data_IF_780500607860
#
_entry.id   IF_780500607860
#
_cell.length_a   1.000
_cell.length_b   1.000
_cell.length_c   1.000
_cell.angle_alpha   90.00
_cell.angle_beta   90.00
_cell.angle_gamma   90.00
#
_symmetry.space_group_name_H-M   'P 1'
#
loop_
_entity.id
_entity.type
_entity.pdbx_description
1 polymer ?
#
# COMPACT_ATOMS: atom_id res chain seq x y z
N UNK A 1 17.63 8.92 13.02
CA UNK A 1 18.27 9.11 11.70
C UNK A 1 17.42 10.14 10.81
N UNK A 2 17.30 11.45 11.08
CA UNK A 2 16.63 12.53 9.96
C UNK A 2 16.81 12.32 8.11
N UNK A 3 16.89 11.44 7.67
CA UNK A 3 16.87 10.99 6.56
C UNK A 3 15.48 11.87 5.82
N UNK A 4 16.49 12.99 5.16
CA UNK A 4 14.94 14.06 4.34
C UNK A 4 14.64 13.04 3.26
N UNK A 5 13.41 13.53 3.36
CA UNK A 5 12.56 12.50 2.01
C UNK A 5 12.77 13.07 0.63
N UNK A 6 13.43 14.10 0.64
CA UNK A 6 14.39 14.43 -0.94
C UNK A 6 15.18 13.30 -1.18
N UNK A 7 16.15 12.90 -0.38
CA UNK A 7 17.13 12.00 -0.61
C UNK A 7 16.52 10.43 -1.42
N UNK A 8 15.90 9.65 -0.92
CA UNK A 8 15.16 8.85 -0.59
C UNK A 8 14.11 8.45 -2.42
N UNK A 9 13.49 10.05 -2.35
CA UNK A 9 12.12 9.86 -3.80
C UNK A 9 13.32 10.16 -4.75
N UNK A 10 14.53 10.85 -4.74
CA UNK A 10 15.78 10.68 -5.55
C UNK A 10 16.16 9.64 -6.55
N UNK A 11 16.02 8.27 -5.48
CA UNK A 11 16.81 7.24 -5.68
C UNK A 11 15.64 6.08 -6.34
N UNK A 12 14.58 6.48 -6.57
CA UNK A 12 13.57 5.49 -6.80
C UNK A 12 13.13 5.85 -8.14
N UNK A 13 13.73 7.31 -8.83
CA UNK A 13 13.02 7.83 -9.93
C UNK A 13 14.44 7.43 -11.11
N UNK A 14 15.37 7.00 -10.80
CA UNK A 14 16.00 6.36 -11.82
C UNK A 14 16.43 4.65 -11.60
N UNK A 15 15.94 3.46 -12.57
CA UNK A 15 16.11 2.32 -12.75
C UNK A 15 17.73 1.93 -12.45
N UNK A 16 19.09 2.75 -12.49
CA UNK A 16 20.61 2.04 -12.04
C UNK A 16 20.06 2.11 -10.51
N UNK A 17 19.89 3.01 -9.65
CA UNK A 17 19.64 2.95 -8.61
C UNK A 17 18.58 2.44 -7.52
N UNK A 18 17.52 2.25 -8.43
CA UNK A 18 16.88 1.70 -7.48
C UNK A 18 17.28 -0.30 -7.93
N UNK A 19 17.86 -0.63 -8.96
CA UNK A 19 18.21 -1.77 -9.10
C UNK A 19 19.50 -2.28 -8.28
N UNK A 20 20.31 -1.07 -7.78
CA UNK A 20 21.60 -0.99 -6.85
C UNK A 20 21.23 -1.31 -5.46
N UNK A 21 20.16 -0.58 -5.10
CA UNK A 21 19.72 -0.32 -3.59
C UNK A 21 18.85 -1.67 -3.42
N UNK A 22 18.08 -2.47 -3.76
CA UNK A 22 16.37 -2.91 -3.78
C UNK A 22 17.34 -3.98 -4.52
N UNK A 23 16.50 -5.57 -3.71
CA UNK A 23 16.06 -6.76 -4.31
C UNK A 23 15.29 -7.12 -4.50
N UNK A 24 14.63 -8.13 -5.11
CA UNK A 24 12.74 -8.58 -5.12
C UNK A 24 13.62 -9.80 -4.24
N UNK A 25 13.22 -10.34 -2.97
CA UNK A 25 13.22 -11.18 -2.24
C UNK A 25 11.27 -12.09 -2.72
N UNK A 26 11.83 -13.71 -2.73
CA UNK A 26 10.68 -14.15 -3.19
C UNK A 26 10.61 -15.30 -1.74
N UNK A 27 9.33 -15.36 -1.40
CA UNK A 27 8.90 -15.59 0.17
C UNK A 27 8.69 -17.72 -0.44
N UNK A 28 8.60 -18.17 0.59
CA UNK A 28 8.35 -20.14 0.15
C UNK A 28 7.11 -19.93 -0.29
N UNK A 29 6.17 -18.99 0.24
CA UNK A 29 5.20 -19.19 -0.14
C UNK A 29 4.63 -18.55 -1.70
N UNK A 30 5.61 -18.14 -2.37
CA UNK A 30 5.67 -17.62 -3.62
C UNK A 30 5.05 -15.98 -3.77
N UNK A 31 5.04 -15.53 -2.90
CA UNK A 31 4.86 -14.18 -2.24
C UNK A 31 6.56 -13.82 -2.39
N UNK A 32 5.76 -11.81 -2.96
CA UNK A 32 6.97 -11.46 -3.44
C UNK A 32 7.70 -9.62 -2.90
N UNK A 33 8.71 -9.23 -2.26
CA UNK A 33 8.67 -8.25 -1.45
C UNK A 33 9.85 -7.60 -2.08
N UNK A 34 9.90 -6.26 -2.15
CA UNK A 34 10.87 -5.21 -2.35
C UNK A 34 11.97 -5.01 -1.21
N UNK A 35 13.12 -5.60 -1.04
CA UNK A 35 13.78 -5.47 0.09
C UNK A 35 15.21 -4.48 -0.10
N UNK A 36 15.57 -3.56 1.18
CA UNK A 36 16.52 -2.70 0.99
C UNK A 36 17.76 -3.25 2.13
N UNK A 37 19.01 -3.05 1.72
CA UNK A 37 20.06 -3.91 2.74
C UNK A 37 21.08 -4.67 1.70
N UNK A 38 22.08 -5.10 2.28
CA UNK A 38 23.15 -6.16 1.58
C UNK A 38 23.07 -7.26 3.02
N UNK A 39 22.74 -6.97 4.17
CA UNK A 39 23.03 -7.95 5.22
C UNK A 39 22.26 -8.57 5.80
N UNK A 40 20.90 -7.75 6.42
CA UNK A 40 19.73 -7.47 6.71
C UNK A 40 18.57 -7.32 6.19
N UNK A 41 17.64 -7.88 5.33
CA UNK A 41 16.44 -7.82 3.80
C UNK A 41 15.74 -7.25 5.07
N UNK A 42 15.36 -6.09 4.81
CA UNK A 42 14.46 -4.88 5.11
C UNK A 42 13.24 -4.81 4.39
N UNK A 43 12.28 -4.72 4.54
CA UNK A 43 10.90 -4.32 3.88
C UNK A 43 11.37 -2.65 2.98
N UNK A 44 11.06 -2.35 1.83
CA UNK A 44 11.19 -1.33 1.16
C UNK A 44 9.92 -0.18 1.65
N UNK A 45 10.68 0.86 2.40
CA UNK A 45 9.48 1.77 2.23
C UNK A 45 9.42 2.57 1.70
N UNK A 46 8.27 2.70 0.93
CA UNK A 46 7.64 4.27 0.15
C UNK A 46 6.99 4.83 0.42
N UNK A 47 7.15 6.54 0.40
CA UNK A 47 7.23 7.32 1.17
C UNK A 47 7.12 8.43 -0.04
N UNK A 48 5.67 9.28 -0.04
CA UNK A 48 5.82 9.91 -1.16
C UNK A 48 4.54 11.33 -0.38
N UNK A 49 4.29 12.91 -0.82
CA UNK A 49 3.42 13.66 -0.03
C UNK A 49 3.08 13.86 -1.45
N UNK A 50 1.61 13.81 -1.27
CA UNK A 50 0.54 14.82 -2.39
C UNK A 50 -0.42 14.77 -1.65
N UNK A 51 -1.77 15.33 -3.06
CA UNK A 51 -2.64 15.67 -2.55
C UNK A 51 -4.11 15.01 -2.43
N UNK A 52 -4.78 14.58 -1.29
CA UNK A 52 -5.89 13.49 -1.43
C UNK A 52 -7.02 13.86 -2.76
N UNK A 53 -7.17 12.97 -3.81
CA UNK A 53 -8.64 13.28 -5.05
C UNK A 53 -9.36 12.09 -4.54
N UNK A 54 -9.29 11.21 -4.09
CA UNK A 54 -10.07 9.95 -3.71
C UNK A 54 -9.98 9.03 -2.85
N UNK A 55 -11.04 8.90 -1.96
CA UNK A 55 -10.66 8.19 -0.98
C UNK A 55 -11.50 7.18 -0.69
N UNK A 56 -11.50 5.95 -0.29
CA UNK A 56 -12.55 4.63 0.69
C UNK A 56 -11.67 4.76 1.76
N UNK A 57 -11.95 5.31 2.84
CA UNK A 57 -11.71 5.24 4.76
C UNK A 57 -12.53 4.65 5.57
N UNK A 58 -12.20 3.84 6.67
CA UNK A 58 -13.37 3.62 7.88
C UNK A 58 -13.44 4.88 8.18
N UNK A 59 -14.90 4.89 8.69
CA UNK A 59 -15.34 3.77 9.73
C UNK A 59 -16.34 3.35 8.84
N UNK A 60 -16.20 1.99 8.83
CA UNK A 60 -17.37 1.09 8.18
C UNK A 60 -18.89 1.20 9.29
N UNK A 61 -19.92 1.94 8.64
CA UNK A 61 -21.15 2.43 9.36
C UNK A 61 -21.74 1.77 8.91
N UNK A 62 -22.19 1.01 7.19
CA UNK A 62 -23.20 0.51 6.74
C UNK A 62 -22.85 -0.67 6.10
N UNK A 63 -23.76 -1.80 5.91
CA UNK A 63 -22.90 -3.13 5.49
C UNK A 63 -23.15 -2.65 3.84
N UNK A 64 -23.59 -1.14 3.12
CA UNK A 64 -23.32 -0.94 1.83
C UNK A 64 -21.55 -0.80 1.41
N UNK A 65 -21.58 -0.41 2.42
CA UNK A 65 -19.51 -0.26 2.49
C UNK A 65 -18.88 -0.91 1.92
N UNK A 66 -19.31 -2.28 2.62
CA UNK A 66 -18.63 -3.78 2.22
C UNK A 66 -19.25 -4.58 0.73
N UNK A 67 -18.74 -4.99 -0.09
CA UNK A 67 -19.31 -5.80 -1.14
C UNK A 67 -19.80 -6.89 -0.85
N UNK A 68 -20.80 -7.09 -1.61
CA UNK A 68 -21.80 -8.32 -1.01
C UNK A 68 -21.35 -9.28 -1.62
N UNK A 69 -21.04 -9.46 -2.84
CA UNK A 69 -20.22 -11.21 -3.20
C UNK A 69 -19.25 -11.62 -2.98
N UNK A 70 -18.05 -10.34 -3.18
CA UNK A 70 -16.73 -11.03 -2.65
C UNK A 70 -16.51 -9.86 -1.56
N UNK A 71 -17.07 -10.31 -0.01
CA UNK A 71 -16.78 -9.26 1.13
C UNK A 71 -15.04 -9.17 1.20
N UNK A 72 -14.63 -10.15 1.33
CA UNK A 72 -13.35 -10.63 1.15
C UNK A 72 -12.13 -9.35 0.35
N UNK A 73 -12.56 -8.89 -0.75
CA UNK A 73 -11.93 -7.95 -1.44
C UNK A 73 -12.22 -6.51 -0.84
N UNK A 74 -12.96 -6.31 0.16
CA UNK A 74 -12.90 -4.81 0.97
C UNK A 74 -11.55 -4.65 1.80
N UNK A 75 -12.04 -3.11 1.44
CA UNK A 75 -9.92 -2.81 1.74
C UNK A 75 -10.60 -1.07 1.57
N UNK A 76 -9.09 -0.57 2.00
CA UNK A 76 -9.64 0.95 2.29
C UNK A 76 -8.15 1.88 1.06
N UNK A 77 -9.02 2.59 0.41
CA UNK A 77 -7.42 3.08 -0.19
C UNK A 77 -7.95 4.43 -0.38
N UNK A 78 -6.50 5.33 -0.66
CA UNK A 78 -6.51 6.70 -0.72
C UNK A 78 -5.52 6.80 -2.21
N UNK A 79 -6.24 7.78 -2.73
CA UNK A 79 -5.54 7.88 -4.21
C UNK A 79 -4.95 9.54 -3.85
N UNK A 80 -3.67 9.85 -4.09
CA UNK A 80 -2.88 11.36 -4.18
C UNK A 80 -2.53 11.84 -5.60
N UNK A 81 -2.36 12.99 -6.01
CA UNK A 81 -1.77 13.46 -6.74
C UNK A 81 -0.97 14.54 -6.51
N UNK A 82 0.16 14.72 -6.82
CA UNK A 82 1.14 16.13 -7.34
C UNK A 82 0.62 17.97 -8.07
N UNK A 83 -0.30 17.16 -8.64
CA UNK A 83 -0.55 18.58 -9.15
C UNK A 83 0.57 18.96 -10.04
N UNK A 84 1.07 18.10 -10.75
CA UNK A 84 2.81 19.25 -11.23
C UNK A 84 3.75 18.98 -10.69
N UNK A 85 3.66 18.67 -9.52
CA UNK A 85 4.96 18.90 -8.51
C UNK A 85 5.78 17.35 -8.67
N UNK A 86 7.15 18.13 -9.30
CA UNK A 86 8.59 17.61 -9.74
C UNK A 86 8.43 16.07 -8.77
N UNK A 87 8.28 16.38 -7.29
CA UNK A 87 9.23 15.59 -6.66
C UNK A 87 7.89 13.86 -6.29
N UNK A 88 6.77 14.73 -7.16
CA UNK A 88 5.90 13.96 -6.89
C UNK A 88 5.50 13.41 -8.34
N UNK A 89 5.89 13.54 -9.59
CA UNK A 89 6.34 12.98 -10.71
C UNK A 89 7.10 11.86 -10.19
N UNK A 90 8.67 12.11 -10.04
CA UNK A 90 9.20 11.32 -9.45
C UNK A 90 8.93 9.78 -8.86
N UNK A 91 8.29 10.26 -7.54
CA UNK A 91 7.85 9.23 -7.08
C UNK A 91 6.72 7.95 -7.67
N UNK A 92 6.36 9.02 -9.00
CA UNK A 92 5.01 8.07 -9.76
C UNK A 92 6.19 7.30 -10.51
N UNK A 93 6.75 7.65 -11.25
CA UNK A 93 8.17 6.94 -11.88
C UNK A 93 8.55 5.87 -11.02
N UNK A 94 8.86 6.26 -10.07
CA UNK A 94 9.67 5.49 -8.59
C UNK A 94 8.48 4.27 -8.56
N UNK A 95 7.16 4.10 -8.96
CA UNK A 95 6.41 2.95 -8.78
C UNK A 95 6.26 2.27 -9.66
N UNK A 96 6.27 2.81 -11.14
CA UNK A 96 6.23 2.63 -12.30
C UNK A 96 7.73 1.78 -12.49
N UNK A 97 9.14 1.88 -12.08
CA UNK A 97 10.01 1.13 -11.85
C UNK A 97 10.62 0.28 -11.22
N UNK A 98 9.19 0.33 -10.10
CA UNK A 98 9.37 -1.07 -8.82
C UNK A 98 8.92 -1.87 -9.73
N UNK A 99 7.62 -1.64 -10.47
CA UNK A 99 6.70 -2.54 -11.36
C UNK A 99 7.26 -3.37 -12.31
N UNK A 100 8.17 -2.44 -13.09
CA UNK A 100 9.31 -3.02 -13.82
C UNK A 100 10.10 -3.99 -13.59
N UNK A 101 10.96 -3.99 -12.49
CA UNK A 101 11.70 -4.27 -11.83
C UNK A 101 11.28 -6.00 -11.04
N UNK A 102 9.58 -6.09 -10.89
CA UNK A 102 8.84 -7.37 -10.83
C UNK A 102 8.61 -7.77 -11.90
N UNK A 103 8.21 -7.28 -13.02
CA UNK A 103 7.17 -7.92 -14.64
C UNK A 103 8.89 -8.85 -14.97
N UNK A 104 10.00 -7.87 -14.65
CA UNK A 104 11.40 -9.12 -15.13
C UNK A 104 11.37 -10.52 -14.50
N UNK A 105 10.59 -10.68 -13.56
CA UNK A 105 10.86 -11.68 -12.79
C UNK A 105 9.31 -12.43 -12.99
N UNK A 106 8.23 -11.73 -12.89
CA UNK A 106 7.24 -12.30 -12.79
C UNK A 106 6.00 -12.40 -13.92
N UNK A 107 5.69 -13.64 -15.00
CA UNK A 107 5.19 -13.60 -15.64
C UNK A 107 3.94 -12.91 -15.87
N UNK A 108 3.31 -12.99 -14.64
CA UNK A 108 1.38 -13.55 -14.18
C UNK A 108 1.14 -12.12 -13.14
N UNK A 109 2.50 -11.05 -13.91
CA UNK A 109 1.79 -9.72 -12.75
C UNK A 109 1.24 -8.97 -13.59
N UNK A 110 0.07 -8.45 -13.18
CA UNK A 110 -1.01 -7.37 -13.47
C UNK A 110 -0.44 -6.27 -14.26
N UNK A 111 -1.36 -5.76 -15.13
CA UNK A 111 -0.23 -4.51 -16.03
C UNK A 111 0.29 -3.65 -14.63
N UNK A 112 0.52 -2.73 -15.26
CA UNK A 112 0.77 -1.18 -14.48
C UNK A 112 -0.34 -0.24 -15.04
N UNK A 113 -0.95 0.22 -14.29
CA UNK A 113 -2.51 1.56 -14.85
C UNK A 113 -1.94 2.61 -14.26
N UNK A 114 -1.11 3.47 -15.19
CA UNK A 114 -0.81 5.13 -15.03
C UNK A 114 -2.63 5.53 -14.29
N UNK A 115 -2.81 6.18 -13.75
CA UNK A 115 -3.70 7.17 -13.16
C UNK A 115 -3.89 8.23 -13.19
N UNK A 116 -4.45 9.36 -14.00
CA UNK A 116 -4.30 10.71 -14.01
C UNK A 116 -5.77 10.94 -12.96
N UNK A 117 -5.50 12.04 -12.83
CA UNK A 117 -6.27 13.49 -11.88
C UNK A 117 -6.39 14.44 -12.57
N UNK A 118 -7.15 15.04 -13.42
CA UNK A 118 -7.29 16.31 -14.24
C UNK A 118 -5.98 16.10 -15.01
N UNK A 119 -5.31 15.54 -15.87
CA UNK A 119 -4.18 15.59 -16.55
C UNK A 119 -2.65 15.51 -15.59
N UNK A 120 -2.75 15.13 -14.46
CA UNK A 120 -1.86 15.22 -13.64
C UNK A 120 -1.59 13.16 -12.76
N UNK A 121 -0.79 13.24 -12.55
CA UNK A 121 -0.05 11.86 -12.38
C UNK A 121 -0.65 11.47 -11.04
N UNK A 122 -1.31 10.36 -10.88
CA UNK A 122 -2.13 10.20 -9.24
C UNK A 122 -1.35 8.79 -8.76
N UNK A 123 -1.65 8.28 -7.53
CA UNK A 123 -0.77 7.35 -6.78
C UNK A 123 -2.04 7.16 -6.24
N UNK A 124 -2.70 5.74 -6.30
CA UNK A 124 -3.09 4.78 -5.50
C UNK A 124 -2.73 3.97 -4.77
N UNK A 125 -3.41 4.50 -3.33
CA UNK A 125 -2.52 3.16 -2.42
C UNK A 125 -4.13 2.38 -1.85
N UNK A 126 -3.91 1.10 -1.98
CA UNK A 126 -4.77 0.37 -1.24
C UNK A 126 -4.75 -0.88 -0.40
N UNK A 127 -5.24 -1.25 0.78
CA UNK A 127 -4.96 -2.51 1.32
C UNK A 127 -6.20 -2.54 2.02
N UNK A 128 -5.93 -4.43 1.94
CA UNK A 128 -7.50 -4.86 1.84
C UNK A 128 -7.45 -4.97 3.74
N UNK A 129 -8.77 -5.24 4.18
CA UNK A 129 -9.30 -5.30 5.63
C UNK A 129 -8.47 -6.86 5.55
N UNK A 130 -8.55 -7.74 4.80
CA UNK A 130 -8.04 -8.81 5.27
C UNK A 130 -7.61 -9.99 4.17
N UNK A 131 -6.92 -10.81 4.43
CA UNK A 131 -6.13 -11.78 3.83
C UNK A 131 -6.63 -13.18 3.74
N UNK A 132 -7.01 -13.33 2.26
CA UNK A 132 -8.05 -14.54 2.23
C UNK A 132 -7.24 -16.07 2.93
N UNK A 133 -8.57 -16.62 3.25
CA UNK A 133 -7.78 -17.77 3.92
C UNK A 133 -7.65 -18.91 3.14
N UNK A 134 -7.42 -18.73 1.99
CA UNK A 134 -6.91 -19.64 1.15
C UNK A 134 -4.92 -19.26 0.67
N UNK A 135 -4.79 -18.37 1.28
CA UNK A 135 -3.85 -17.64 0.80
C UNK A 135 -2.85 -17.33 2.27
N UNK A 136 -3.98 -17.50 3.76
CA UNK A 136 -3.03 -16.83 4.68
C UNK A 136 -3.22 -18.77 5.18
N UNK A 137 -1.81 -18.82 6.07
CA UNK A 137 -1.69 -19.61 7.29
C UNK A 137 -2.42 -19.68 8.20
N UNK A 138 -1.95 -20.18 8.87
CA UNK A 138 -2.90 -20.23 10.75
C UNK A 138 -2.60 -19.15 11.22
N UNK A 139 -2.36 -17.80 10.49
CA UNK A 139 -1.77 -16.82 11.94
C UNK A 139 -3.54 -16.42 12.19
N UNK A 140 -2.93 -15.92 13.65
CA UNK A 140 -4.10 -15.34 14.90
C UNK A 140 -4.76 -13.97 14.04
N UNK A 141 -5.69 -13.91 14.06
CA UNK A 141 -6.68 -12.60 13.51
C UNK A 141 -6.56 -12.28 14.43
N UNK A 142 -6.47 -10.81 14.03
CA UNK A 142 -6.13 -9.70 15.04
C UNK A 142 -7.96 -9.12 15.49
N UNK A 143 -7.90 -8.12 15.90
CA UNK A 143 -9.68 -7.87 16.40
C UNK A 143 -9.47 -6.37 15.20
N UNK A 144 -10.69 -6.24 14.37
CA UNK A 144 -10.59 -4.30 13.74
C UNK A 144 -10.69 -3.81 15.28
N UNK A 145 -9.98 -2.41 14.96
CA UNK A 145 -10.15 -1.65 15.68
C UNK A 145 -11.64 -0.55 15.76
N UNK A 146 -11.46 -0.05 16.63
CA UNK A 146 -13.10 0.54 16.65
C UNK A 146 -13.21 1.61 15.65
N UNK A 147 -11.96 2.43 15.68
CA UNK A 147 -11.79 3.66 14.47
C UNK A 147 -12.30 3.03 12.71
N UNK A 148 -11.99 1.45 12.82
CA UNK A 148 -12.47 0.66 11.36
C UNK A 148 -13.63 -0.06 11.47
N UNK A 149 -14.17 -0.44 12.27
CA UNK A 149 -15.39 -1.05 12.12
C UNK A 149 -16.35 -0.92 14.02
N UNK A 150 -16.65 0.54 14.22
CA UNK A 150 -17.22 0.72 14.84
C UNK A 150 -18.48 -0.42 15.81
N UNK A 151 -19.28 -0.85 14.74
CA UNK A 151 -20.42 -1.66 14.70
C UNK A 151 -20.62 -3.05 14.42
N UNK A 152 -19.06 -3.22 14.46
CA UNK A 152 -18.96 -5.41 14.21
C UNK A 152 -19.66 -5.34 12.79
N UNK A 153 -20.11 -4.59 11.96
CA UNK A 153 -20.32 -4.80 10.58
C UNK A 153 -19.40 -5.47 9.73
N UNK A 154 -18.11 -4.79 9.54
CA UNK A 154 -16.57 -5.05 8.67
C UNK A 154 -16.62 -6.77 9.20
N UNK A 155 -16.41 -6.85 10.61
CA UNK A 155 -16.15 -8.28 11.11
C UNK A 155 -17.14 -9.38 10.89
N UNK A 156 -18.44 -8.99 11.22
CA UNK A 156 -19.79 -9.46 10.50
C UNK A 156 -20.20 -10.56 8.86
N UNK A 157 -19.29 -9.44 8.42
CA UNK A 157 -19.16 -9.54 6.92
C UNK A 157 -18.03 -10.18 6.65
N UNK A 158 -17.21 -10.75 7.11
CA UNK A 158 -15.81 -10.97 6.96
C UNK A 158 -15.51 -12.69 7.65
N UNK A 159 -16.44 -12.45 8.68
CA UNK A 159 -16.31 -14.05 9.12
C UNK A 159 -16.34 -15.18 8.44
N UNK A 160 -15.20 -15.94 8.98
CA UNK A 160 -14.71 -17.23 8.19
C UNK A 160 -14.52 -16.93 6.85
N UNK A 161 -14.48 -15.35 5.99
CA UNK A 161 -13.86 -15.04 5.16
C UNK A 161 -12.08 -14.98 4.75
N UNK A 162 -11.62 -14.41 5.69
CA UNK A 162 -10.28 -13.70 5.55
C UNK A 162 -9.63 -13.89 7.33
N UNK A 163 -8.63 -13.57 7.40
CA UNK A 163 -7.63 -13.20 8.56
C UNK A 163 -6.89 -11.63 8.64
N UNK A 164 -7.40 -11.18 9.07
CA UNK A 164 -6.86 -9.51 9.89
C UNK A 164 -5.75 -10.06 10.32
N UNK A 165 -4.29 -9.61 9.77
CA UNK A 165 -3.34 -9.52 10.45
C UNK A 165 -2.76 -8.36 10.52
N UNK A 166 -1.47 -8.24 10.80
CA UNK A 166 -1.06 -6.90 11.37
C UNK A 166 -0.61 -6.38 9.57
N UNK A 167 -0.50 -7.03 8.75
CA UNK A 167 -0.21 -6.58 7.09
C UNK A 167 -1.62 -5.60 6.26
N UNK A 168 -2.50 -5.90 7.11
CA UNK A 168 -3.95 -5.68 6.75
C UNK A 168 -3.92 -4.17 7.98
N UNK A 169 -3.23 -3.65 8.51
CA UNK A 169 -3.56 -2.56 9.36
C UNK A 169 -2.94 -1.72 8.70
N UNK A 170 -3.83 -0.66 8.79
CA UNK A 170 -3.45 1.42 8.07
C UNK A 170 -3.59 1.57 9.67
N UNK A 171 -2.60 2.66 9.48
CA UNK A 171 -2.33 3.71 10.50
C UNK A 171 -2.43 5.05 10.21
N UNK A 172 -3.10 5.52 11.11
CA UNK A 172 -3.78 7.36 11.16
C UNK A 172 -2.70 7.73 11.72
N UNK A 173 -1.65 8.99 11.45
CA UNK A 173 -1.77 9.92 12.08
C UNK A 173 -1.96 10.94 11.57
N UNK A 174 -1.88 12.22 12.66
CA UNK A 174 -2.14 13.41 12.88
C UNK A 174 -0.86 14.50 12.90
N UNK A 175 0.07 15.32 12.12
CA UNK A 175 0.58 16.04 12.27
C UNK A 175 0.33 17.28 12.66
N UNK A 176 0.76 17.08 14.71
CA UNK A 176 0.37 18.38 15.69
C UNK A 176 1.31 19.31 15.01
N UNK A 177 1.16 20.16 14.67
CA UNK A 177 1.80 21.48 15.03
C UNK A 177 2.48 21.90 16.27
N UNK A 178 3.77 21.36 16.05
CA UNK A 178 4.56 22.28 17.61
C UNK A 178 3.96 23.49 17.87
N UNK A 179 4.24 24.09 19.00
CA UNK A 179 4.18 25.53 19.20
C UNK A 179 5.54 26.05 19.08
N UNK A 180 5.04 27.42 18.23
CA UNK A 180 6.74 27.98 17.97
C UNK A 180 6.98 28.59 19.17
#
# INVERSE_FOLDING_TARGET
>A
MDRYPSSLLSSLGSNLCLRQNHKVFKDEDGAAVLVTGTEEQEESIFEVAGILVDHTLPPIVSRDQVPKDKPHLAGQSVTITGLGHPNFAHAANGAENVHTLFSTRYRNLLPYVARDFRSFSSLTFDNRYVTPLKTGGKSSSLPFGRGVDPKGILHSALDRRGVHTEDNQVLYFEGIRGRR
#
